data_IF_910280679286
#
_entry.id   IF_910280679286
#
_cell.length_a   1.000
_cell.length_b   1.000
_cell.length_c   1.000
_cell.angle_alpha   90.00
_cell.angle_beta   90.00
_cell.angle_gamma   90.00
#
_symmetry.space_group_name_H-M   'P 1'
#
loop_
_entity.id
_entity.type
_entity.pdbx_description
1 polymer ?
#
# COMPACT_ATOMS: atom_id res chain seq x y z
N UNK A 1 -6.28 15.88 8.42
CA UNK A 1 -6.22 14.45 7.64
C UNK A 1 -4.69 14.16 7.77
N UNK A 2 -4.28 13.36 8.09
CA UNK A 2 -2.58 12.78 8.53
C UNK A 2 -1.93 12.56 7.43
N UNK A 3 -0.55 12.62 7.37
CA UNK A 3 0.12 12.28 6.28
C UNK A 3 0.38 10.64 6.01
N UNK A 4 0.57 10.27 5.09
CA UNK A 4 0.36 9.20 4.36
C UNK A 4 -0.80 8.93 4.48
N UNK A 5 -1.72 9.47 4.38
CA UNK A 5 -3.44 8.77 4.38
C UNK A 5 -3.53 8.49 2.73
N UNK A 6 -4.37 7.93 2.64
CA UNK A 6 -4.76 7.23 1.14
C UNK A 6 -6.48 7.29 0.68
N UNK A 7 -6.45 8.40 0.09
CA UNK A 7 -8.13 8.35 -0.52
C UNK A 7 -8.54 8.09 -1.87
N UNK A 8 -10.06 7.28 -1.90
CA UNK A 8 -10.24 7.08 -3.29
C UNK A 8 -11.57 7.52 -3.79
N UNK A 9 -11.33 7.65 -4.86
CA UNK A 9 -12.82 8.03 -5.37
C UNK A 9 -13.54 6.58 -5.85
N UNK A 10 -15.23 6.42 -5.10
CA UNK A 10 -15.30 5.11 -4.93
C UNK A 10 -16.34 5.18 -7.48
N UNK A 11 -16.25 6.60 -7.70
CA UNK A 11 -17.05 6.73 -8.78
C UNK A 11 -15.94 5.84 -9.89
N UNK A 12 -14.76 6.99 -9.93
CA UNK A 12 -13.82 7.07 -11.39
C UNK A 12 -12.46 6.21 -10.77
N UNK A 13 -12.51 5.58 -9.50
CA UNK A 13 -11.00 4.96 -9.02
C UNK A 13 -9.73 6.15 -8.78
N UNK A 14 -9.69 7.46 -9.01
CA UNK A 14 -8.90 8.36 -8.57
C UNK A 14 -8.42 8.07 -7.49
N UNK A 15 -7.26 7.65 -7.18
CA UNK A 15 -6.42 7.78 -5.82
C UNK A 15 -5.41 8.63 -5.42
N UNK A 16 -5.49 9.84 -4.21
CA UNK A 16 -4.71 10.30 -3.57
C UNK A 16 -3.99 10.14 -2.31
N UNK A 17 -3.00 10.74 -2.20
CA UNK A 17 -2.27 10.45 -0.79
C UNK A 17 -2.14 12.36 0.04
N UNK A 18 -2.08 11.95 1.19
CA UNK A 18 -2.12 13.10 2.40
C UNK A 18 0.02 13.59 2.45
N UNK A 19 0.20 14.24 1.61
CA UNK A 19 2.01 14.34 1.55
C UNK A 19 2.06 15.51 2.80
N UNK A 20 1.01 16.47 3.13
CA UNK A 20 1.37 17.71 3.91
C UNK A 20 0.24 17.57 4.92
N UNK A 21 -0.14 17.40 6.13
CA UNK A 21 -0.69 17.77 6.48
C UNK A 21 -1.84 19.36 6.60
N UNK A 22 -3.59 18.98 6.66
CA UNK A 22 -3.74 20.21 6.60
C UNK A 22 -4.09 20.51 8.43
N UNK A 23 -4.26 21.82 8.73
CA UNK A 23 -4.84 22.53 10.43
C UNK A 23 -6.14 22.62 10.31
N UNK A 24 -7.01 21.94 9.35
CA UNK A 24 -8.54 22.13 9.26
C UNK A 24 -9.02 20.52 10.23
N UNK A 25 -10.15 21.13 10.83
CA UNK A 25 -10.77 19.81 11.65
C UNK A 25 -11.95 18.80 10.76
N UNK A 26 -12.14 19.64 9.86
CA UNK A 26 -12.90 19.43 9.02
C UNK A 26 -12.54 19.24 7.38
N UNK A 27 -11.23 18.69 6.91
CA UNK A 27 -10.60 18.80 5.79
C UNK A 27 -11.58 17.74 4.61
N UNK A 28 -12.47 17.95 3.91
CA UNK A 28 -12.77 17.27 2.69
C UNK A 28 -12.69 17.39 1.39
N UNK A 29 -11.93 16.27 0.64
CA UNK A 29 -11.86 16.26 -0.40
C UNK A 29 -12.51 15.78 -1.42
N UNK A 30 -13.20 16.27 -2.41
CA UNK A 30 -14.38 15.58 -3.54
C UNK A 30 -14.07 15.13 -4.85
N UNK A 31 -14.48 14.43 -5.49
CA UNK A 31 -13.68 13.79 -6.58
C UNK A 31 -15.27 13.26 -7.14
N UNK A 32 -15.52 13.61 -8.28
CA UNK A 32 -17.05 13.21 -9.02
C UNK A 32 -18.10 13.57 -8.31
N UNK A 33 -18.23 14.59 -7.97
CA UNK A 33 -19.28 15.34 -6.87
C UNK A 33 -19.54 14.44 -5.76
N UNK A 34 -18.40 14.07 -5.16
CA UNK A 34 -18.85 12.91 -3.52
C UNK A 34 -17.55 13.44 -2.56
N UNK A 35 -17.27 13.42 -1.60
CA UNK A 35 -16.30 13.27 -0.98
C UNK A 35 -15.57 12.09 -1.03
N UNK A 36 -14.63 11.62 -1.15
CA UNK A 36 -13.42 11.02 -1.34
C UNK A 36 -13.32 10.28 -0.23
N UNK A 37 -13.11 8.63 -0.35
CA UNK A 37 -13.47 7.88 1.00
C UNK A 37 -11.91 7.47 1.59
N UNK A 38 -11.68 7.50 2.70
CA UNK A 38 -10.29 7.60 3.13
C UNK A 38 -10.17 6.17 3.80
N UNK A 39 -9.09 5.41 2.84
CA UNK A 39 -8.74 4.33 3.23
C UNK A 39 -8.18 3.60 4.45
N UNK A 40 -8.97 2.45 4.83
CA UNK A 40 -8.48 1.80 5.71
C UNK A 40 -6.98 1.13 5.98
N UNK A 41 -5.97 0.90 6.70
CA UNK A 41 -5.11 0.29 6.12
C UNK A 41 -5.91 -1.53 7.34
N UNK A 42 -5.88 -1.83 6.08
CA UNK A 42 -6.38 -3.70 6.84
C UNK A 42 -4.95 -4.25 6.97
N UNK A 43 -4.96 -5.51 7.85
CA UNK A 43 -3.97 -5.74 8.33
C UNK A 43 -3.88 -7.23 8.78
N UNK A 44 -5.41 -7.38 8.09
CA UNK A 44 -5.80 -9.07 8.22
C UNK A 44 -6.45 -9.60 7.25
N UNK A 45 -6.19 -10.49 6.40
CA UNK A 45 -7.08 -11.32 5.07
C UNK A 45 -7.55 -12.47 5.74
N UNK A 46 -9.19 -13.08 5.61
CA UNK A 46 -9.66 -14.04 6.57
C UNK A 46 -9.70 -15.19 5.13
N UNK A 47 -8.44 -14.80 4.01
CA UNK A 47 -8.71 -15.96 3.30
C UNK A 47 -7.20 -16.29 2.43
N UNK A 48 -6.66 -16.38 3.77
CA UNK A 48 -5.53 -16.76 3.63
C UNK A 48 -3.92 -15.73 2.89
N UNK A 49 -4.72 -14.87 3.28
CA UNK A 49 -3.40 -13.71 3.28
C UNK A 49 -2.81 -13.05 2.31
N UNK A 50 -3.79 -13.54 1.25
CA UNK A 50 -3.56 -12.92 -0.32
C UNK A 50 -2.92 -11.13 -0.45
N UNK A 51 -3.21 -10.31 0.30
CA UNK A 51 -3.24 -9.09 0.46
C UNK A 51 -2.16 -8.50 1.39
N UNK A 52 -2.07 -9.16 2.45
CA UNK A 52 -0.78 -8.51 3.58
C UNK A 52 0.43 -8.58 2.91
N UNK A 53 1.32 -7.64 3.24
CA UNK A 53 2.14 -7.77 2.23
C UNK A 53 3.63 -7.86 3.56
N UNK A 54 4.63 -8.93 2.90
CA UNK A 54 4.98 -9.50 3.80
C UNK A 54 6.81 -9.36 3.41
N UNK A 55 7.18 -8.62 3.80
CA UNK A 55 8.65 -8.22 3.96
C UNK A 55 9.58 -9.48 4.33
N UNK A 56 10.74 -9.11 3.66
CA UNK A 56 11.65 -10.86 4.13
C UNK A 56 12.76 -9.79 3.77
N UNK A 57 14.27 -10.67 4.21
CA UNK A 57 15.56 -9.93 4.01
C UNK A 57 16.07 -10.39 2.54
N UNK A 58 16.54 -9.88 1.74
CA UNK A 58 17.11 -10.39 0.28
C UNK A 58 18.16 -11.12 0.11
N UNK A 59 18.80 -11.10 1.62
CA UNK A 59 20.20 -11.72 1.26
C UNK A 59 21.34 -10.46 1.10
N UNK A 60 21.28 -9.32 0.59
CA UNK A 60 22.05 -8.33 -0.29
C UNK A 60 22.03 -6.95 0.35
N UNK A 61 21.58 -7.07 1.29
CA UNK A 61 21.67 -5.52 2.75
C UNK A 61 20.34 -4.72 2.26
N UNK A 62 19.37 -5.46 2.03
CA UNK A 62 18.25 -5.05 1.12
C UNK A 62 17.14 -5.82 1.66
N UNK A 63 15.54 -5.21 1.28
CA UNK A 63 14.46 -6.61 1.72
C UNK A 63 13.54 -6.66 0.40
N UNK A 64 13.30 -7.50 0.19
CA UNK A 64 11.89 -7.95 -0.49
C UNK A 64 10.72 -7.73 -0.09
N UNK A 65 9.16 -7.44 -0.77
CA UNK A 65 8.16 -7.39 -0.02
C UNK A 65 7.25 -8.35 -1.49
N UNK A 66 6.75 -9.19 -0.69
CA UNK A 66 5.78 -10.13 -1.73
C UNK A 66 4.00 -9.69 -1.16
N UNK A 67 3.73 -9.95 -2.09
CA UNK A 67 2.09 -10.05 -1.74
C UNK A 67 1.43 -10.94 -1.76
N UNK A 68 0.90 -11.42 -1.08
CA UNK A 68 0.49 -13.03 -0.45
C UNK A 68 1.41 -13.99 -0.24
N UNK A 69 2.21 -13.94 0.92
CA UNK A 69 2.51 -14.83 1.72
C UNK A 69 2.95 -16.08 1.33
N UNK A 70 1.58 -16.78 1.35
CA UNK A 70 1.16 -17.91 1.30
C UNK A 70 0.20 -18.45 -0.40
N UNK A 71 0.17 -17.48 -0.87
CA UNK A 71 -0.77 -17.20 -2.09
C UNK A 71 -0.40 -16.17 -3.13
N UNK A 72 0.22 -16.27 -4.16
CA UNK A 72 0.86 -14.75 -4.93
C UNK A 72 -0.51 -14.01 -5.18
N UNK A 73 -0.74 -13.18 -4.93
CA UNK A 73 -2.11 -12.18 -5.14
C UNK A 73 -2.08 -11.66 -7.05
N UNK A 74 -3.28 -12.04 -7.55
CA UNK A 74 -3.52 -11.59 -8.81
C UNK A 74 -2.70 -10.39 -9.47
N UNK A 75 -2.07 -10.39 -10.86
CA UNK A 75 -1.95 -9.40 -11.31
C UNK A 75 -2.08 -9.29 -12.88
N UNK A 76 -3.56 -9.32 -12.79
CA UNK A 76 -4.51 -9.17 -13.90
C UNK A 76 -4.60 -7.92 -14.16
N UNK A 77 -4.95 -7.29 -15.84
CA UNK A 77 -5.52 -5.30 -15.74
C UNK A 77 -6.93 -5.43 -14.93
N UNK A 78 -7.21 -6.29 -14.82
CA UNK A 78 -8.68 -5.61 -13.78
C UNK A 78 -8.42 -5.96 -12.69
N UNK A 79 -7.67 -6.56 -11.67
CA UNK A 79 -7.18 -7.09 -10.79
C UNK A 79 -5.70 -6.88 -10.09
N UNK A 80 -4.85 -6.03 -9.67
CA UNK A 80 -4.12 -6.01 -9.49
C UNK A 80 -3.06 -5.19 -8.63
N UNK A 81 -2.13 -5.64 -8.09
CA UNK A 81 -1.54 -4.45 -6.84
C UNK A 81 -0.66 -3.73 -7.35
N UNK A 82 -1.09 -2.31 -7.49
CA UNK A 82 -1.13 -1.24 -8.10
C UNK A 82 0.64 -0.53 -7.87
N UNK A 83 0.71 -0.42 -6.43
CA UNK A 83 2.13 -0.24 -5.77
C UNK A 83 2.14 -1.14 -4.45
N UNK A 84 3.66 -1.41 -3.97
CA UNK A 84 3.84 -1.42 -2.82
C UNK A 84 5.14 -0.26 -2.49
N UNK A 85 5.02 -0.30 -1.03
CA UNK A 85 6.01 1.18 -0.47
C UNK A 85 6.33 0.33 1.11
N UNK A 86 7.47 0.77 1.28
CA UNK A 86 8.07 0.74 2.78
C UNK A 86 8.09 2.31 3.48
N UNK A 87 7.48 2.39 4.45
CA UNK A 87 7.80 3.94 5.10
C UNK A 87 8.81 3.24 6.15
N UNK A 88 10.32 3.97 5.87
CA UNK A 88 11.36 3.81 7.26
C UNK A 88 11.54 5.55 7.90
N UNK A 89 11.06 5.46 8.61
CA UNK A 89 10.95 6.60 9.55
C UNK A 89 10.57 7.90 8.62
N UNK A 90 11.13 9.18 8.39
CA UNK A 90 10.68 10.32 7.68
C UNK A 90 10.93 9.76 6.09
N UNK A 91 11.50 8.56 5.65
CA UNK A 91 11.34 7.84 4.26
C UNK A 91 10.31 7.23 3.58
N UNK A 92 10.01 7.48 2.55
CA UNK A 92 9.09 7.03 1.80
C UNK A 92 9.49 6.23 0.50
N UNK A 93 9.63 4.85 0.43
CA UNK A 93 10.16 4.19 -0.95
C UNK A 93 8.67 3.64 -1.45
N UNK A 94 8.79 4.05 -2.85
CA UNK A 94 7.24 3.05 -3.53
C UNK A 94 8.05 2.65 -4.57
N UNK A 95 7.29 1.72 -4.96
CA UNK A 95 7.15 0.73 -6.47
C UNK A 95 6.14 0.80 -7.23
N UNK A 96 5.95 1.32 -8.19
CA UNK A 96 4.57 0.93 -8.81
C UNK A 96 4.98 -0.24 -9.79
N UNK A 97 3.75 -1.03 -10.18
CA UNK A 97 3.88 -2.20 -10.73
C UNK A 97 2.77 -2.01 -11.84
N UNK A 98 2.62 -3.09 -13.00
CA UNK A 98 1.74 -3.14 -14.14
C UNK A 98 1.33 -4.73 -13.60
N UNK A 99 0.21 -5.05 -14.67
CA UNK A 99 -0.39 -6.48 -14.68
C UNK A 99 0.30 -7.41 -15.21
N UNK A 100 0.64 -8.07 -15.01
CA UNK A 100 1.30 -9.44 -15.65
C UNK A 100 3.06 -9.47 -14.96
N UNK A 101 3.36 -8.07 -14.22
CA UNK A 101 4.88 -8.23 -13.57
C UNK A 101 4.21 -9.22 -12.05
N UNK A 102 5.34 -9.63 -11.39
CA UNK A 102 5.29 -10.14 -10.15
C UNK A 102 4.52 -9.14 -8.91
N UNK A 103 3.62 -9.55 -7.97
CA UNK A 103 3.72 -9.05 -6.90
C UNK A 103 4.28 -8.46 -6.00
N UNK A 104 5.83 -8.28 -6.51
CA UNK A 104 6.63 -7.91 -5.53
C UNK A 104 7.46 -6.94 -5.74
N UNK A 105 8.25 -6.21 -4.67
CA UNK A 105 9.19 -5.19 -5.12
C UNK A 105 10.44 -5.30 -4.10
N UNK A 106 11.98 -4.89 -4.48
CA UNK A 106 12.66 -4.70 -3.97
C UNK A 106 13.57 -3.01 -3.68
N UNK A 107 14.03 -3.38 -2.05
CA UNK A 107 13.87 -2.48 -1.71
C UNK A 107 15.60 -2.13 -1.32
N UNK A 108 16.11 -1.34 -1.43
CA UNK A 108 17.51 -1.05 -1.17
C UNK A 108 18.15 -0.59 0.59
N UNK A 109 16.38 -0.92 1.54
CA UNK A 109 16.68 -0.36 3.31
C UNK A 109 16.80 -2.28 3.84
N UNK A 110 17.46 -2.03 4.41
CA UNK A 110 17.23 -2.97 5.21
C UNK A 110 16.22 -3.00 6.04
N UNK A 111 15.70 -4.43 6.38
CA UNK A 111 14.78 -4.52 6.84
C UNK A 111 14.79 -4.42 8.54
N UNK A 112 14.18 -3.29 9.00
CA UNK A 112 14.08 -3.05 10.38
C UNK A 112 12.67 -3.19 11.36
N UNK A 113 12.75 -3.61 12.61
CA UNK A 113 11.32 -3.08 13.35
C UNK A 113 11.19 -1.54 13.33
N UNK A 114 9.82 -1.93 12.94
CA UNK A 114 9.03 -0.47 13.12
C UNK A 114 8.21 0.02 11.85
N UNK A 115 9.61 -0.49 10.43
CA UNK A 115 8.92 -0.29 9.58
C UNK A 115 7.27 -0.61 8.90
N UNK A 116 6.82 0.11 8.12
CA UNK A 116 5.38 0.25 8.06
C UNK A 116 5.52 -0.62 6.42
N UNK A 117 5.08 -1.48 6.20
CA UNK A 117 4.68 -2.07 4.90
C UNK A 117 3.55 -1.84 4.14
N UNK A 118 3.22 -1.10 3.10
CA UNK A 118 1.74 -1.31 2.25
C UNK A 118 1.71 -1.78 0.86
N UNK A 119 0.48 -1.85 0.95
CA UNK A 119 0.06 -2.11 -0.49
C UNK A 119 -1.10 -1.74 -0.83
N UNK A 120 -1.37 -1.15 -1.96
CA UNK A 120 -2.72 -0.89 -2.63
C UNK A 120 -3.15 -1.53 -3.68
N UNK A 121 -4.64 -2.21 -4.01
CA UNK A 121 -4.38 -3.22 -4.75
C UNK A 121 -5.83 -2.82 -5.04
N UNK A 122 -6.18 -2.44 -6.65
CA UNK A 122 -7.43 -1.88 -6.83
C UNK A 122 -8.38 -2.14 -6.84
N UNK A 123 -8.94 -3.47 -6.21
CA UNK A 123 -10.07 -4.05 -5.81
C UNK A 123 -10.50 -3.75 -4.60
N UNK A 124 -9.68 -4.40 -3.84
CA UNK A 124 -9.38 -4.62 -2.14
C UNK A 124 -8.98 -3.58 -1.35
N UNK A 125 -8.10 -2.61 -1.97
CA UNK A 125 -8.20 -1.42 -1.16
C UNK A 125 -6.75 -1.48 -0.25
N UNK A 126 -6.21 -1.03 0.39
CA UNK A 126 -5.42 -0.57 0.99
C UNK A 126 -4.62 -1.80 2.34
N UNK A 127 -3.35 -2.08 2.60
CA UNK A 127 -3.04 -3.22 3.30
C UNK A 127 -2.04 -2.84 4.08
N UNK A 128 -1.59 -3.15 5.17
CA UNK A 128 -0.63 -2.87 5.97
C UNK A 128 0.00 -3.86 6.66
N UNK A 129 1.42 -4.41 6.73
CA UNK A 129 2.28 -4.88 7.82
C UNK A 129 3.28 -4.15 8.16
N UNK A 130 3.39 -3.99 9.99
CA UNK A 130 4.58 -3.57 10.74
C UNK A 130 5.42 -4.85 10.99
N UNK A 131 6.62 -4.41 10.85
CA UNK A 131 7.77 -5.49 10.78
C UNK A 131 8.16 -5.21 12.47
N UNK A 132 7.83 -6.65 12.97
CA UNK A 132 8.62 -6.89 14.48
C UNK A 132 9.88 -7.04 15.05
#
# INVERSE_FOLDING_TARGET
MKKNTILKCNDCGFVTEVVAECNCENCEITCCGKPMAVLEEKTADSKGEKHVPFPMDNGKGGMKVVVGENMAHPMLPEHYIVWIEVQNGPYVNRKYLKPGEEPSAEFYVALKKGMIVREYCNIHGLWKYEVK
#
